data_IF_238901528009
#
_entry.id   IF_238901528009
#
_cell.length_a   1.000
_cell.length_b   1.000
_cell.length_c   1.000
_cell.angle_alpha   90.00
_cell.angle_beta   90.00
_cell.angle_gamma   90.00
#
_symmetry.space_group_name_H-M   'P 1'
#
loop_
_entity.id
_entity.type
_entity.pdbx_description
1 polymer ?
#
# COMPACT_ATOMS: atom_id res chain seq x y z
N UNK A 1 -1.87 33.11 -7.25
CA UNK A 1 -1.80 32.08 -8.02
C UNK A 1 -0.71 31.52 -7.53
N UNK A 2 -0.77 29.97 -7.99
CA UNK A 2 0.69 29.04 -6.98
C UNK A 2 1.67 28.73 -9.00
N UNK A 3 3.14 28.98 -8.23
CA UNK A 3 3.61 28.31 -9.20
C UNK A 3 3.68 26.59 -9.37
N UNK A 4 3.65 26.01 -8.17
CA UNK A 4 3.49 25.00 -8.33
C UNK A 4 2.50 24.22 -6.83
N UNK A 5 1.06 23.71 -7.15
CA UNK A 5 0.36 23.04 -6.43
C UNK A 5 0.53 21.58 -6.31
N UNK A 6 0.95 20.81 -5.35
CA UNK A 6 1.18 19.10 -4.72
C UNK A 6 0.15 18.69 -4.28
N UNK A 7 -0.54 17.64 -4.94
CA UNK A 7 -1.61 17.14 -4.14
C UNK A 7 -1.09 15.57 -3.42
N UNK A 8 -1.13 15.67 -2.41
CA UNK A 8 -1.02 14.26 -1.38
C UNK A 8 0.20 14.73 -0.58
N UNK A 9 0.48 14.72 0.53
CA UNK A 9 1.58 15.05 1.84
C UNK A 9 2.45 13.78 1.86
N UNK A 10 2.05 12.32 1.18
CA UNK A 10 3.32 11.58 1.47
C UNK A 10 4.80 11.50 1.01
N UNK A 11 5.30 10.57 1.18
CA UNK A 11 7.26 11.03 0.84
C UNK A 11 7.06 11.76 -0.39
N UNK A 12 6.88 11.56 -1.45
CA UNK A 12 6.50 12.01 -3.00
C UNK A 12 6.43 13.66 -2.72
N UNK A 13 5.11 13.82 -1.83
CA UNK A 13 4.75 15.53 -1.93
C UNK A 13 5.44 15.94 -1.12
N UNK A 14 6.00 16.14 0.00
CA UNK A 14 7.22 16.13 0.70
C UNK A 14 8.36 16.40 0.18
N UNK A 15 9.03 15.40 -0.52
CA UNK A 15 10.04 15.30 -1.35
C UNK A 15 9.75 16.71 -2.33
N UNK A 16 9.08 16.54 -3.24
CA UNK A 16 8.76 17.63 -4.57
C UNK A 16 8.71 18.91 -3.61
N UNK A 17 7.79 19.00 -3.31
CA UNK A 17 7.77 20.47 -1.77
C UNK A 17 9.37 20.78 -1.46
N UNK A 18 9.90 20.02 -0.70
CA UNK A 18 11.13 20.31 -0.45
C UNK A 18 12.34 20.84 -1.44
N UNK A 19 12.30 20.24 -2.78
CA UNK A 19 13.18 20.40 -3.16
C UNK A 19 12.58 21.78 -4.56
N UNK A 20 11.46 21.66 -4.75
CA UNK A 20 10.90 23.03 -5.38
C UNK A 20 11.42 24.28 -4.64
N UNK A 21 10.98 24.69 -3.35
CA UNK A 21 10.88 25.34 -2.88
C UNK A 21 12.46 25.64 -2.19
N UNK A 22 13.64 24.94 -2.11
CA UNK A 22 14.93 24.65 -2.48
C UNK A 22 15.41 25.40 -3.58
N UNK A 23 15.24 25.03 -4.35
CA UNK A 23 14.80 25.35 -5.86
C UNK A 23 14.47 27.09 -5.93
N UNK A 24 13.80 27.30 -5.60
CA UNK A 24 13.89 29.18 -5.64
C UNK A 24 12.46 29.34 -5.86
N UNK A 25 11.36 27.98 -5.78
CA UNK A 25 9.75 28.18 -6.19
C UNK A 25 9.26 28.92 -5.16
N UNK A 26 8.65 30.23 -4.96
CA UNK A 26 8.16 31.19 -3.56
C UNK A 26 6.69 30.71 -3.49
N UNK A 27 5.92 30.61 -4.58
CA UNK A 27 4.74 30.18 -4.02
C UNK A 27 4.12 28.41 -4.50
N UNK A 28 4.71 27.89 -3.32
CA UNK A 28 4.44 26.07 -3.34
C UNK A 28 3.31 25.77 -2.32
N UNK A 29 2.73 24.96 -2.32
CA UNK A 29 1.51 24.77 -1.72
C UNK A 29 1.34 23.33 -1.66
N UNK A 30 1.04 22.45 -0.93
CA UNK A 30 0.98 21.24 -0.71
C UNK A 30 -0.17 20.87 -0.14
N UNK A 31 -1.13 20.58 -0.99
CA UNK A 31 -2.56 20.06 -0.67
C UNK A 31 -2.84 18.52 -0.36
N UNK A 32 -3.20 18.26 1.45
CA UNK A 32 -3.37 16.90 1.94
C UNK A 32 -4.55 17.53 2.97
N UNK A 33 -5.54 16.10 3.13
CA UNK A 33 -6.32 16.29 4.05
C UNK A 33 -6.64 15.75 5.28
N UNK A 34 -5.00 15.25 5.77
CA UNK A 34 -4.78 14.93 7.01
C UNK A 34 -3.51 15.63 7.21
N UNK A 35 -2.69 14.79 8.40
CA UNK A 35 -1.47 15.18 8.70
C UNK A 35 -0.68 14.70 7.83
N UNK A 36 0.54 15.01 7.18
CA UNK A 36 1.04 14.76 6.09
C UNK A 36 1.98 13.35 6.33
N UNK A 37 2.62 12.93 5.82
CA UNK A 37 3.26 11.26 5.80
C UNK A 37 2.59 10.32 4.92
N UNK A 38 2.03 10.47 4.80
CA UNK A 38 1.27 9.32 3.93
C UNK A 38 0.53 8.10 4.06
N UNK A 39 0.98 6.58 3.31
CA UNK A 39 0.63 5.56 3.81
C UNK A 39 1.76 4.84 4.48
N UNK A 40 3.15 5.31 4.65
CA UNK A 40 4.01 4.36 5.31
C UNK A 40 3.52 4.54 6.79
N UNK A 41 2.96 5.87 7.24
CA UNK A 41 2.55 5.89 8.56
C UNK A 41 1.94 4.84 9.42
N UNK A 42 1.57 3.90 8.75
CA UNK A 42 0.19 3.21 9.05
C UNK A 42 1.38 1.51 9.24
N UNK A 43 2.74 1.30 8.74
CA UNK A 43 4.05 0.75 9.29
C UNK A 43 4.52 0.89 10.63
N UNK A 44 4.14 -0.30 11.22
CA UNK A 44 4.42 -0.43 12.57
C UNK A 44 6.03 -0.26 13.07
N UNK A 45 6.98 -0.99 11.31
CA UNK A 45 7.92 -1.30 11.54
C UNK A 45 8.48 -0.86 10.26
N UNK A 46 9.64 -0.47 10.08
CA UNK A 46 10.87 -0.12 8.89
C UNK A 46 12.43 -0.36 9.14
N UNK A 47 12.39 -0.86 8.87
CA UNK A 47 13.82 -1.54 8.22
C UNK A 47 14.71 -1.29 7.16
N UNK A 48 13.99 -1.01 6.42
CA UNK A 48 14.40 -1.24 4.90
C UNK A 48 14.69 0.23 4.43
N UNK A 49 14.49 0.85 5.08
CA UNK A 49 14.63 2.74 4.72
C UNK A 49 16.31 3.05 4.71
N UNK A 50 17.00 3.62 3.48
CA UNK A 50 18.41 3.83 3.59
C UNK A 50 18.36 4.90 4.33
N UNK A 51 19.65 5.24 5.50
CA UNK A 51 19.86 5.57 6.38
C UNK A 51 19.25 5.95 7.51
N UNK A 52 18.60 4.54 7.60
CA UNK A 52 17.67 4.13 9.04
C UNK A 52 18.26 3.20 9.39
N UNK A 53 19.19 3.11 10.99
CA UNK A 53 20.02 2.27 10.79
C UNK A 53 19.09 0.90 12.12
N UNK A 54 18.39 1.71 12.83
CA UNK A 54 17.54 1.04 14.14
C UNK A 54 16.23 0.88 13.20
N UNK A 55 15.41 0.29 13.83
CA UNK A 55 14.02 -0.41 13.09
C UNK A 55 13.15 0.92 14.05
N UNK A 56 11.97 1.62 13.14
CA UNK A 56 11.32 2.88 13.35
C UNK A 56 9.86 2.42 12.96
N UNK A 57 8.97 2.92 13.60
CA UNK A 57 7.63 3.58 12.80
C UNK A 57 7.62 4.44 11.88
N UNK A 58 6.97 4.25 10.81
CA UNK A 58 6.41 4.72 9.95
C UNK A 58 6.49 6.29 10.38
N UNK A 59 5.67 6.58 11.22
CA UNK A 59 5.11 7.96 12.22
C UNK A 59 6.55 8.47 12.46
N UNK A 60 7.39 7.66 13.31
CA UNK A 60 8.77 8.06 13.73
C UNK A 60 9.37 8.46 12.28
N UNK A 61 9.26 7.59 11.70
CA UNK A 61 10.22 8.26 10.03
C UNK A 61 9.66 9.31 9.24
N UNK A 62 8.40 9.99 9.73
CA UNK A 62 7.96 10.62 8.73
C UNK A 62 7.48 12.12 10.20
N UNK A 63 8.09 11.85 11.00
CA UNK A 63 7.71 12.66 12.07
C UNK A 63 8.71 14.18 11.69
N UNK A 64 9.40 14.27 11.33
CA UNK A 64 10.56 15.45 11.03
C UNK A 64 10.27 15.99 9.52
N UNK A 65 9.61 15.17 8.89
CA UNK A 65 9.86 15.84 7.28
C UNK A 65 8.88 17.37 7.30
N UNK A 66 7.70 17.23 7.70
CA UNK A 66 6.93 18.36 7.48
C UNK A 66 7.41 19.44 7.69
N UNK A 67 8.08 19.39 9.02
CA UNK A 67 8.99 20.68 9.27
C UNK A 67 10.12 20.88 8.80
N UNK A 68 10.95 20.29 8.22
CA UNK A 68 11.96 19.71 7.18
C UNK A 68 11.35 20.80 6.33
N UNK A 69 10.41 20.38 5.64
CA UNK A 69 9.75 21.03 4.12
C UNK A 69 8.95 22.85 4.42
N UNK A 70 8.34 22.86 5.88
CA UNK A 70 8.39 24.10 6.44
C UNK A 70 9.49 25.06 6.17
N UNK A 71 10.42 24.64 6.92
CA UNK A 71 11.71 25.51 7.30
C UNK A 71 11.71 26.33 5.81
N UNK A 72 11.65 25.55 4.26
CA UNK A 72 12.30 25.76 2.94
C UNK A 72 11.24 26.54 2.83
N UNK A 73 9.82 27.05 3.11
CA UNK A 73 9.10 27.65 2.91
C UNK A 73 7.64 26.60 2.06
N UNK A 74 7.76 25.37 2.09
CA UNK A 74 6.50 24.97 1.81
C UNK A 74 5.26 24.83 2.65
N UNK A 75 4.24 25.55 1.86
CA UNK A 75 3.01 25.99 2.59
C UNK A 75 1.87 24.26 2.57
N UNK A 76 1.49 24.16 3.59
CA UNK A 76 0.35 22.63 3.86
C UNK A 76 -0.82 23.84 3.63
N UNK A 77 -1.51 23.14 3.23
CA UNK A 77 -3.55 23.55 3.11
C UNK A 77 -3.84 21.62 3.43
N UNK A 78 -4.57 22.25 4.56
CA UNK A 78 -5.26 20.95 4.99
C UNK A 78 -6.87 20.92 3.81
N UNK A 79 -6.91 20.41 3.07
CA UNK A 79 -7.64 20.28 1.55
C UNK A 79 -7.43 19.04 1.28
N UNK A 80 -8.90 18.49 0.88
CA UNK A 80 -8.96 17.46 -0.38
C UNK A 80 -9.59 17.77 -1.65
N UNK A 81 -8.34 17.84 -2.54
CA UNK A 81 -9.00 18.14 -4.01
C UNK A 81 -9.56 17.07 -4.60
N UNK A 82 -10.76 17.53 -4.93
CA UNK A 82 -12.12 16.94 -5.79
C UNK A 82 -11.56 17.29 -7.30
N UNK A 83 -11.14 18.27 -7.36
CA UNK A 83 -11.30 18.17 -9.34
C UNK A 83 -9.61 19.16 -9.71
N UNK A 84 -9.50 18.40 -10.57
CA UNK A 84 -8.52 19.45 -11.28
C UNK A 84 -8.60 19.86 -12.63
N UNK A 85 -8.80 21.06 -12.97
CA UNK A 85 -9.29 21.47 -14.47
C UNK A 85 -7.98 22.36 -15.23
N UNK A 86 -7.91 22.19 -16.77
CA UNK A 86 -6.85 23.34 -16.88
C UNK A 86 -7.49 23.42 -18.38
N UNK A 87 -7.45 25.32 -17.98
CA UNK A 87 -7.85 26.25 -19.59
C UNK A 87 -6.43 26.82 -19.52
N UNK A 88 -6.26 26.58 -20.95
CA UNK A 88 -5.12 27.80 -20.97
C UNK A 88 -3.65 26.74 -20.64
N UNK A 89 -3.33 27.67 -20.04
CA UNK A 89 -1.69 27.19 -18.66
C UNK A 89 -2.18 27.26 -17.65
N UNK A 90 -3.48 27.01 -17.87
CA UNK A 90 -3.69 27.86 -15.94
C UNK A 90 -4.48 26.38 -15.12
N UNK A 91 -3.78 25.44 -13.99
CA UNK A 91 -4.71 24.58 -13.73
C UNK A 91 -6.05 25.28 -12.69
N UNK A 92 -6.87 24.63 -12.38
CA UNK A 92 -7.57 25.24 -11.24
C UNK A 92 -7.57 23.88 -10.66
N UNK A 93 -7.89 24.10 -9.23
CA UNK A 93 -7.96 22.98 -8.28
C UNK A 93 -9.04 23.20 -7.54
N UNK A 94 -9.98 22.26 -7.35
CA UNK A 94 -11.41 22.92 -6.11
C UNK A 94 -11.49 21.48 -5.55
N UNK A 95 -11.44 22.20 -3.83
CA UNK A 95 -11.49 21.13 -3.07
C UNK A 95 -12.98 20.81 -2.34
N UNK A 96 -12.92 19.67 -1.80
CA UNK A 96 -13.96 19.07 -1.30
C UNK A 96 -15.31 20.42 -1.18
N UNK A 97 -14.78 21.26 -0.18
CA UNK A 97 -15.22 22.80 0.48
C UNK A 97 -15.90 24.00 -0.98
N UNK A 98 -15.22 23.43 -2.16
CA UNK A 98 -15.94 24.51 -3.24
C UNK A 98 -14.72 25.70 -3.07
N UNK A 99 -13.65 25.57 -2.38
CA UNK A 99 -12.55 26.37 -2.83
C UNK A 99 -11.93 26.59 -4.03
N UNK A 100 -11.37 27.44 -4.67
CA UNK A 100 -10.94 27.51 -5.76
C UNK A 100 -9.52 27.62 -5.81
N UNK A 101 -7.97 26.86 -6.20
CA UNK A 101 -6.70 27.35 -6.13
C UNK A 101 -6.20 27.52 -7.77
N UNK A 102 -5.56 28.67 -8.54
CA UNK A 102 -4.92 28.40 -9.33
C UNK A 102 -3.41 28.21 -9.63
N UNK A 103 -2.90 27.00 -10.53
CA UNK A 103 -1.60 27.19 -10.49
C UNK A 103 -1.23 26.82 -11.98
N UNK A 104 0.22 27.13 -11.92
CA UNK A 104 0.95 27.25 -13.15
C UNK A 104 0.96 25.52 -13.39
N UNK A 105 1.61 24.67 -12.29
CA UNK A 105 2.03 23.37 -12.23
C UNK A 105 1.46 22.73 -11.23
N UNK A 106 0.88 21.64 -11.78
CA UNK A 106 0.12 20.61 -10.85
C UNK A 106 0.63 19.39 -10.58
N UNK A 107 1.66 18.87 -9.35
CA UNK A 107 2.07 17.44 -8.89
C UNK A 107 0.90 16.92 -8.54
N UNK A 108 0.80 15.47 -9.02
CA UNK A 108 0.21 14.49 -8.45
C UNK A 108 0.80 13.29 -7.60
N UNK A 109 1.12 13.68 -6.43
CA UNK A 109 1.42 12.74 -5.14
C UNK A 109 0.62 11.71 -4.32
N UNK A 110 -0.59 11.60 -4.93
CA UNK A 110 -2.03 10.93 -3.90
C UNK A 110 -1.88 9.61 -3.64
N UNK A 111 -0.60 8.89 -3.82
CA UNK A 111 -0.13 7.81 -3.44
C UNK A 111 -1.51 6.56 -4.47
N UNK A 112 -1.50 5.47 -3.52
CA UNK A 112 -1.96 4.52 -3.74
C UNK A 112 -2.75 4.32 -2.12
N UNK A 113 -3.98 3.12 -2.68
CA UNK A 113 -5.01 2.74 -1.32
C UNK A 113 -4.57 0.80 -1.58
N UNK A 114 -4.65 0.09 -1.10
CA UNK A 114 -4.83 -1.00 -1.57
C UNK A 114 -5.93 -1.38 -1.69
N UNK A 115 -6.31 -2.48 -2.48
CA UNK A 115 -7.93 -2.76 -2.45
C UNK A 115 -8.00 -3.92 -1.63
N UNK A 116 -8.97 -3.78 -1.00
CA UNK A 116 -9.40 -4.68 -0.16
C UNK A 116 -10.15 -6.09 -0.66
N UNK A 117 -9.70 -6.87 -0.96
CA UNK A 117 -10.70 -8.33 -0.91
C UNK A 117 -11.77 -8.15 -0.71
N UNK A 118 -12.29 -7.89 0.65
CA UNK A 118 -13.61 -8.14 1.07
C UNK A 118 -14.55 -9.28 1.64
N UNK A 119 -13.29 -9.83 2.10
CA UNK A 119 -13.76 -11.29 3.01
C UNK A 119 -13.87 -11.20 4.67
N UNK A 120 -14.51 -11.86 4.94
CA UNK A 120 -14.81 -11.70 6.54
C UNK A 120 -13.45 -11.65 7.45
N UNK A 121 -12.86 -10.73 8.41
CA UNK A 121 -12.22 -10.96 9.37
C UNK A 121 -11.03 -9.72 8.27
N UNK A 122 -10.94 -9.43 7.17
CA UNK A 122 -10.20 -8.76 6.62
C UNK A 122 -9.44 -7.57 7.42
N UNK A 123 -10.58 -6.32 7.48
CA UNK A 123 -10.43 -5.07 8.69
C UNK A 123 -10.14 -5.47 10.12
N UNK A 124 -10.71 -6.77 10.79
CA UNK A 124 -10.68 -7.28 11.82
C UNK A 124 -8.96 -7.01 12.46
N UNK A 125 -8.67 -8.18 11.08
CA UNK A 125 -6.73 -8.40 11.52
C UNK A 125 -6.24 -7.82 10.65
N UNK A 126 -6.39 -6.53 9.58
CA UNK A 126 -5.71 -5.81 9.51
C UNK A 126 -4.54 -5.09 10.26
N UNK A 127 -3.34 -5.50 9.86
CA UNK A 127 -1.66 -5.39 11.15
C UNK A 127 -1.87 -5.92 12.14
N UNK A 128 -2.73 -7.16 11.95
CA UNK A 128 -2.57 -8.46 12.75
C UNK A 128 -2.47 -9.94 12.44
N UNK A 129 -1.76 -10.03 10.91
CA UNK A 129 -1.82 -10.83 10.57
C UNK A 129 -2.34 -10.57 9.09
N UNK A 130 -3.42 -9.73 8.72
CA UNK A 130 -3.89 -9.52 7.05
C UNK A 130 -3.14 -8.40 6.85
N UNK A 131 -2.03 -8.61 5.39
CA UNK A 131 -1.15 -7.61 5.10
C UNK A 131 -1.87 -7.15 3.72
N UNK A 132 -1.12 -5.81 3.09
CA UNK A 132 -1.14 -5.56 1.63
C UNK A 132 0.09 -5.51 0.95
N UNK A 133 1.29 -5.73 1.97
CA UNK A 133 2.82 -5.77 1.43
C UNK A 133 3.60 -6.50 2.06
N UNK A 134 3.91 -7.48 1.38
CA UNK A 134 4.61 -8.81 1.81
C UNK A 134 6.71 -8.52 1.80
N UNK A 135 7.15 -7.37 1.14
CA UNK A 135 7.95 -7.01 1.20
C UNK A 135 7.88 -5.88 2.65
N UNK A 136 6.92 -6.06 3.44
CA UNK A 136 6.97 -5.21 4.46
C UNK A 136 6.63 -5.96 5.63
N UNK A 137 6.30 -7.02 5.37
CA UNK A 137 5.40 -7.36 6.73
C UNK A 137 5.72 -9.07 6.58
N UNK A 138 6.41 -9.55 5.36
CA UNK A 138 7.00 -10.87 5.32
C UNK A 138 7.98 -11.63 6.10
N UNK A 139 9.09 -10.62 6.57
CA UNK A 139 10.05 -11.04 7.68
C UNK A 139 9.24 -11.59 8.80
N UNK A 140 8.07 -11.01 9.40
CA UNK A 140 7.69 -11.66 10.41
C UNK A 140 7.21 -13.23 10.71
N UNK A 141 7.06 -13.58 9.02
CA UNK A 141 6.64 -14.96 8.92
C UNK A 141 7.65 -15.81 8.30
N UNK A 142 9.32 -15.61 8.35
CA UNK A 142 9.98 -16.32 8.44
C UNK A 142 9.82 -17.71 8.95
N UNK A 143 9.97 -18.89 8.03
CA UNK A 143 9.81 -20.30 7.99
C UNK A 143 8.12 -20.51 8.90
N UNK A 144 7.29 -19.82 8.86
CA UNK A 144 6.06 -19.94 8.89
C UNK A 144 5.33 -20.50 7.77
N UNK A 145 4.25 -21.09 7.63
CA UNK A 145 3.20 -20.68 6.22
C UNK A 145 2.81 -19.69 6.27
N UNK A 146 2.25 -19.33 5.11
CA UNK A 146 1.40 -17.75 4.60
C UNK A 146 0.60 -18.15 3.24
N UNK A 147 -0.10 -17.33 3.35
CA UNK A 147 -1.45 -16.91 2.42
C UNK A 147 -1.47 -15.79 1.94
N UNK A 148 -1.16 -15.97 -0.09
CA UNK A 148 -1.52 -15.28 -0.97
C UNK A 148 -2.99 -15.01 -1.44
N UNK A 149 -3.30 -13.73 -1.10
CA UNK A 149 -4.93 -13.75 -2.18
C UNK A 149 -4.53 -12.79 -3.15
N UNK A 150 -4.80 -13.61 -4.41
CA UNK A 150 -4.75 -12.53 -5.45
C UNK A 150 -4.33 -13.78 -6.79
N UNK A 151 -4.20 -13.34 -8.04
CA UNK A 151 -3.95 -13.57 -9.41
C UNK A 151 -3.94 -12.73 -10.41
N UNK A 152 -3.78 -11.73 -10.18
CA UNK A 152 -2.39 -10.74 -10.65
C UNK A 152 -1.04 -10.68 -11.04
N UNK A 153 -0.31 -10.03 -11.42
CA UNK A 153 1.22 -10.14 -11.43
C UNK A 153 1.45 -9.85 -9.69
N UNK A 154 0.83 -8.69 -8.70
CA UNK A 154 1.38 -8.17 -7.52
C UNK A 154 1.41 -9.43 -6.75
N UNK A 155 0.40 -10.16 -6.74
CA UNK A 155 -0.19 -11.50 -5.57
C UNK A 155 1.02 -12.48 -5.82
N UNK A 156 1.50 -12.96 -7.47
CA UNK A 156 2.41 -14.28 -7.54
C UNK A 156 3.58 -13.46 -7.34
N UNK A 157 3.81 -12.30 -7.74
CA UNK A 157 5.23 -11.82 -6.98
C UNK A 157 5.57 -11.66 -5.38
N UNK A 158 4.23 -11.38 -5.39
CA UNK A 158 4.30 -11.55 -3.83
C UNK A 158 4.61 -12.98 -3.29
N UNK A 159 3.84 -13.64 -3.40
CA UNK A 159 4.19 -15.23 -3.34
C UNK A 159 5.40 -15.90 -3.22
N UNK A 160 5.86 -15.26 -4.36
CA UNK A 160 7.76 -15.88 -5.20
C UNK A 160 8.24 -15.16 -3.88
N UNK A 161 7.95 -13.73 -3.77
CA UNK A 161 9.00 -13.50 -2.57
C UNK A 161 8.73 -13.63 -1.30
N UNK A 162 7.85 -14.12 -0.52
CA UNK A 162 7.22 -14.85 -0.06
C UNK A 162 7.95 -16.53 0.07
N UNK A 163 8.56 -17.00 -0.44
CA UNK A 163 8.57 -18.55 -0.27
C UNK A 163 10.10 -18.81 -0.90
N UNK A 164 10.56 -17.54 -0.74
CA UNK A 164 12.48 -17.14 0.01
C UNK A 164 12.35 -17.52 1.44
N UNK A 165 11.74 -17.16 1.99
CA UNK A 165 11.71 -16.82 3.80
C UNK A 165 10.53 -17.51 4.26
N UNK A 166 9.46 -17.76 3.76
CA UNK A 166 8.25 -18.77 4.83
C UNK A 166 9.01 -20.50 4.03
N UNK A 167 8.03 -21.33 5.07
CA UNK A 167 8.44 -22.64 4.63
C UNK A 167 7.36 -23.44 3.88
N UNK A 168 6.29 -22.67 3.47
CA UNK A 168 5.15 -22.84 2.38
C UNK A 168 4.47 -21.30 2.08
N UNK A 169 3.63 -21.22 0.89
CA UNK A 169 3.23 -20.57 0.53
C UNK A 169 1.90 -20.79 -0.07
N UNK A 170 1.07 -20.52 0.49
CA UNK A 170 -0.78 -21.13 -0.46
C UNK A 170 -1.38 -19.75 -0.97
N UNK A 171 -1.04 -19.91 -3.04
CA UNK A 171 -1.55 -19.16 -3.46
C UNK A 171 -3.28 -19.50 -3.64
N UNK A 172 -4.32 -18.35 -3.01
CA UNK A 172 -5.23 -18.33 -3.23
C UNK A 172 -5.90 -17.96 -4.30
N UNK A 173 -6.35 -18.43 -5.21
CA UNK A 173 -7.69 -17.23 -6.15
C UNK A 173 -8.40 -17.94 -6.59
N UNK A 174 -9.44 -16.80 -7.10
CA UNK A 174 -10.85 -17.40 -7.40
C UNK A 174 -11.50 -18.00 -8.74
N UNK A 175 -10.50 -18.25 -9.62
CA UNK A 175 -10.32 -18.50 -10.69
C UNK A 175 -9.06 -19.79 -11.59
N UNK A 176 -9.08 -20.64 -12.16
CA UNK A 176 -8.52 -21.71 -12.72
C UNK A 176 -7.30 -21.20 -13.39
N UNK A 177 -7.74 -19.55 -13.59
CA UNK A 177 -5.97 -18.89 -14.81
C UNK A 177 -5.83 -17.79 -13.79
N UNK A 178 -4.55 -16.96 -14.43
CA UNK A 178 -4.13 -16.21 -13.67
C UNK A 178 -4.18 -15.32 -14.33
N UNK A 179 -4.27 -13.63 -14.14
CA UNK A 179 -4.02 -12.54 -15.08
C UNK A 179 -2.66 -11.95 -15.50
N UNK A 180 -1.63 -12.25 -14.19
CA UNK A 180 -0.26 -12.04 -14.16
C UNK A 180 0.65 -12.34 -15.98
N UNK A 181 1.46 -11.92 -16.05
CA UNK A 181 2.18 -12.05 -17.34
C UNK A 181 2.93 -13.60 -17.20
N UNK A 182 3.01 -14.24 -18.22
CA UNK A 182 3.33 -15.73 -18.73
C UNK A 182 4.24 -15.99 -18.25
N UNK A 183 5.22 -14.91 -17.75
CA UNK A 183 6.58 -15.14 -17.36
C UNK A 183 6.59 -15.08 -15.83
N UNK A 184 5.69 -14.33 -15.39
CA UNK A 184 5.44 -14.42 -13.58
C UNK A 184 5.23 -15.70 -13.27
N UNK A 185 3.99 -16.21 -14.01
CA UNK A 185 3.09 -17.46 -13.93
C UNK A 185 4.44 -18.75 -13.99
N UNK A 186 4.99 -18.68 -14.91
CA UNK A 186 6.18 -19.54 -15.13
C UNK A 186 7.04 -19.62 -13.73
N UNK A 187 7.61 -18.34 -14.15
CA UNK A 187 8.32 -18.47 -12.57
C UNK A 187 7.83 -19.05 -11.19
N UNK A 188 6.73 -18.72 -10.77
CA UNK A 188 5.57 -19.04 -9.68
C UNK A 188 5.59 -20.84 -10.03
N UNK A 189 5.84 -21.16 -11.05
CA UNK A 189 5.65 -22.73 -10.67
C UNK A 189 6.22 -23.39 -10.88
N UNK A 190 7.63 -22.64 -10.94
CA UNK A 190 9.15 -23.87 -10.78
C UNK A 190 9.33 -23.18 -9.67
N UNK A 191 8.42 -22.70 -8.46
CA UNK A 191 8.51 -22.71 -6.96
C UNK A 191 8.08 -23.71 -6.04
N UNK A 192 8.86 -24.84 -5.75
CA UNK A 192 8.62 -26.01 -5.18
C UNK A 192 7.98 -25.55 -3.63
N UNK A 193 7.73 -24.30 -2.90
CA UNK A 193 7.22 -24.07 -1.68
C UNK A 193 5.85 -23.49 -2.04
N UNK A 194 5.39 -23.41 -3.21
CA UNK A 194 4.04 -22.17 -3.50
C UNK A 194 2.93 -24.08 -3.60
N UNK A 195 1.75 -23.78 -2.84
CA UNK A 195 0.80 -24.24 -3.33
C UNK A 195 0.15 -23.46 -3.98
N UNK A 196 -0.63 -23.85 -5.09
CA UNK A 196 -1.73 -23.26 -6.06
C UNK A 196 -2.89 -23.57 -5.69
N UNK A 197 -4.14 -23.17 -4.90
CA UNK A 197 -5.25 -22.77 -4.54
C UNK A 197 -6.46 -22.32 -5.04
N UNK A 198 -6.68 -22.78 -6.25
CA UNK A 198 -7.62 -22.05 -7.05
C UNK A 198 -9.06 -22.54 -7.31
N UNK A 199 -9.72 -22.20 -8.16
CA UNK A 199 -11.21 -21.61 -8.34
C UNK A 199 -12.24 -21.64 -6.47
N UNK A 200 -11.60 -21.35 -5.83
CA UNK A 200 -11.97 -20.79 -4.40
C UNK A 200 -12.34 -19.58 -4.24
N UNK A 201 -13.18 -19.41 -3.26
CA UNK A 201 -13.49 -17.87 -2.56
C UNK A 201 -13.18 -18.02 -0.97
N UNK A 202 -12.53 -17.32 -0.99
CA UNK A 202 -12.07 -16.65 0.71
C UNK A 202 -13.51 -16.48 1.35
N UNK A 203 -13.65 -17.27 2.33
CA UNK A 203 -15.07 -17.25 3.24
C UNK A 203 -14.70 -16.38 4.60
N UNK A 204 -13.96 -16.43 5.34
CA UNK A 204 -13.58 -15.80 6.12
C UNK A 204 -11.69 -15.87 6.46
N UNK A 205 -11.12 -15.12 7.53
CA UNK A 205 -10.02 -15.45 8.12
C UNK A 205 -10.29 -15.51 9.54
N UNK A 206 -9.29 -16.19 10.06
CA UNK A 206 -10.04 -16.41 11.72
C UNK A 206 -9.05 -15.89 12.41
N UNK A 207 -9.09 -16.03 13.92
CA UNK A 207 -7.83 -15.27 14.56
C UNK A 207 -8.30 -15.46 16.19
N UNK A 208 -7.63 -14.74 17.34
CA UNK A 208 -8.00 -14.34 18.23
C UNK A 208 -7.25 -12.69 18.48
N UNK A 209 -6.92 -12.75 19.89
CA UNK A 209 -6.48 -11.35 20.40
C UNK A 209 -4.82 -11.63 20.08
N UNK A 210 -4.59 -12.63 19.97
CA UNK A 210 -3.17 -12.81 19.00
C UNK A 210 -2.34 -12.38 17.50
N UNK A 211 -3.12 -12.39 16.84
CA UNK A 211 -3.49 -12.43 15.24
C UNK A 211 -4.44 -13.55 14.41
N UNK A 212 -3.82 -13.28 13.26
CA UNK A 212 -4.88 -14.59 12.13
C UNK A 212 -4.16 -16.21 12.85
N UNK A 213 -4.75 -16.99 12.88
CA UNK A 213 -4.84 -18.31 12.92
C UNK A 213 -4.86 -18.97 11.49
N UNK A 214 -5.42 -18.75 10.49
CA UNK A 214 -5.76 -19.32 9.63
C UNK A 214 -7.00 -18.59 8.77
N UNK A 215 -7.50 -19.54 7.82
CA UNK A 215 -8.68 -18.55 6.73
C UNK A 215 -9.01 -20.12 6.44
N UNK A 216 -10.39 -20.01 6.10
CA UNK A 216 -11.52 -20.65 5.21
C UNK A 216 -11.48 -20.32 4.15
N UNK A 217 -11.79 -21.63 2.83
CA UNK A 217 -11.42 -21.15 1.54
C UNK A 217 -12.68 -22.12 0.92
N UNK A 218 -13.78 -21.75 0.19
CA UNK A 218 -15.05 -22.48 -0.07
C UNK A 218 -14.43 -22.97 -1.66
N UNK A 219 -14.47 -24.31 -1.87
CA UNK A 219 -14.33 -23.94 -3.58
C UNK A 219 -15.72 -23.99 -4.37
N UNK A 220 -15.69 -23.36 -5.75
CA UNK A 220 -16.93 -22.67 -6.41
C UNK A 220 -17.47 -23.83 -6.61
N UNK A 221 -17.18 -25.09 -7.08
CA UNK A 221 -18.04 -26.09 -7.94
C UNK A 221 -18.27 -26.81 -6.82
N UNK A 222 -17.66 -27.07 -5.96
CA UNK A 222 -17.66 -28.73 -5.13
C UNK A 222 -18.74 -27.98 -3.80
N UNK A 223 -18.61 -26.66 -3.82
CA UNK A 223 -18.27 -26.07 -2.12
C UNK A 223 -18.08 -26.56 -1.27
N UNK A 224 -16.69 -27.60 -1.65
CA UNK A 224 -15.78 -27.61 -0.44
C UNK A 224 -15.37 -26.64 0.49
N UNK A 225 -15.29 -26.81 1.99
CA UNK A 225 -14.57 -25.92 2.30
C UNK A 225 -13.22 -26.58 3.30
N UNK A 226 -11.93 -25.94 2.34
CA UNK A 226 -10.61 -26.08 3.25
C UNK A 226 -10.25 -25.37 4.10
N UNK A 227 -9.50 -25.17 5.54
CA UNK A 227 -8.73 -24.56 6.16
C UNK A 227 -7.30 -24.54 5.81
N UNK A 228 -6.71 -23.61 5.87
CA UNK A 228 -5.68 -23.39 6.08
C UNK A 228 -4.96 -22.18 7.27
N UNK A 229 -4.39 -23.19 7.78
CA UNK A 229 -3.98 -22.55 9.44
C UNK A 229 -2.93 -21.82 8.90
N UNK A 230 -2.89 -20.90 8.77
CA UNK A 230 -1.44 -19.42 8.10
C UNK A 230 -1.95 -18.22 8.87
N UNK A 231 -0.56 -18.19 9.95
CA UNK A 231 -1.02 -16.58 10.53
C UNK A 231 -0.32 -15.65 9.88
N UNK A 232 -0.50 -15.89 9.19
CA UNK A 232 -0.13 -14.57 7.71
C UNK A 232 -0.76 -14.50 6.56
N UNK A 233 -1.97 -13.61 6.04
CA UNK A 233 -3.03 -13.55 4.96
C UNK A 233 -2.06 -12.19 4.18
N UNK A 234 -2.07 -12.10 3.06
CA UNK A 234 -1.43 -10.98 2.04
C UNK A 234 -2.37 -10.87 0.96
#
# INVERSE_FOLDING_TARGET
MLDLAIIGGGPAGLTAGLYATRGGLKNVVMFEMGMPGGQITSSSEIENYPGQVEVVSGMDLMANWPEQCQRFGLKHEMAQIDRVTKSGDIFTLTTNDKKEFQAKTVLIATGSVPKKAGFKGENEFFGRGVSTCATCDGFFYRGKEVTVIGGGDSAIEEAVYLSKMCSKVYLVHRRDTYRAAPSTIEHMKHTANIEEVTNVMVEEVYGDASGVQGLKVKHKDSGEIRDLPTPGVF
#
